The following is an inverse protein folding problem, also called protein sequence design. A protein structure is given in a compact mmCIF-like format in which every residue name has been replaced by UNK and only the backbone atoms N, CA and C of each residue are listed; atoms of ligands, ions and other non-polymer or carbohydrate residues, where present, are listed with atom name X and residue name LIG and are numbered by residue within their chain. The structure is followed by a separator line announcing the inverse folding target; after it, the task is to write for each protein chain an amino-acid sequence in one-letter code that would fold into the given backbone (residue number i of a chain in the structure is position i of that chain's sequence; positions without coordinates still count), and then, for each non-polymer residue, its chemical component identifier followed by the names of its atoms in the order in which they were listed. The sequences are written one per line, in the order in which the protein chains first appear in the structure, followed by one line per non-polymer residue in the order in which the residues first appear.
data_IF_566696809690
#
_entry.id   IF_566696809690
#
_cell.length_a   1.000
_cell.length_b   1.000
_cell.length_c   1.000
_cell.angle_alpha   90.00
_cell.angle_beta   90.00
_cell.angle_gamma   90.00
#
_symmetry.space_group_name_H-M   'P 1'
#
loop_
_entity.id
_entity.type
_entity.pdbx_description
1 polymer ?
#
# COMPACT_ATOMS: atom_id res chain seq x y z
N UNK A 1 -4.26 11.87 -21.18
CA UNK A 1 -5.34 12.49 -20.28
C UNK A 1 -5.87 11.52 -19.14
N UNK A 2 -6.19 12.60 -17.79
CA UNK A 2 -6.67 12.11 -17.45
C UNK A 2 -7.98 11.86 -17.17
N UNK A 3 -8.74 10.30 -17.32
CA UNK A 3 -10.22 10.03 -17.04
C UNK A 3 -10.74 10.72 -15.89
N UNK A 4 -12.12 10.70 -16.32
CA UNK A 4 -13.33 11.13 -15.55
C UNK A 4 -13.27 9.56 -14.09
N UNK A 5 -12.80 8.60 -14.16
CA UNK A 5 -13.14 7.74 -13.39
C UNK A 5 -11.64 7.98 -12.70
N UNK A 6 -10.51 8.13 -12.95
CA UNK A 6 -9.34 8.58 -12.43
C UNK A 6 -9.80 9.84 -11.32
N UNK A 7 -10.06 10.80 -11.64
CA UNK A 7 -10.33 11.98 -11.31
C UNK A 7 -10.92 11.58 -9.87
N UNK A 8 -12.15 10.84 -10.20
CA UNK A 8 -13.33 10.57 -9.38
C UNK A 8 -12.24 9.73 -7.94
N UNK A 9 -11.86 8.95 -8.80
CA UNK A 9 -10.65 7.55 -7.60
C UNK A 9 -9.32 8.91 -6.61
N UNK A 10 -8.96 9.95 -7.30
CA UNK A 10 -8.39 10.95 -6.87
C UNK A 10 -9.21 11.82 -5.80
N UNK A 11 -10.43 11.40 -5.97
CA UNK A 11 -11.37 12.70 -4.84
C UNK A 11 -11.92 11.44 -3.59
N UNK A 12 -11.91 10.42 -3.93
CA UNK A 12 -12.38 9.31 -3.17
C UNK A 12 -11.05 9.05 -2.41
N UNK A 13 -10.25 8.95 -2.56
CA UNK A 13 -8.98 8.52 -2.04
C UNK A 13 -8.89 10.26 -0.92
N UNK A 14 -9.01 10.97 -1.29
CA UNK A 14 -8.83 12.47 -0.45
C UNK A 14 -9.88 13.02 0.08
N UNK A 15 -10.89 12.19 0.53
CA UNK A 15 -12.36 12.74 0.38
C UNK A 15 -12.65 14.07 1.74
N UNK A 16 -12.77 13.54 2.92
CA UNK A 16 -12.38 14.38 4.22
C UNK A 16 -12.09 13.96 5.40
N UNK A 17 -11.67 14.76 6.16
CA UNK A 17 -11.12 14.66 7.75
C UNK A 17 -11.79 13.29 8.26
N UNK A 18 -12.69 13.40 8.40
CA UNK A 18 -13.33 12.23 9.06
C UNK A 18 -14.07 11.29 8.45
N UNK A 19 -14.33 11.41 6.82
CA UNK A 19 -15.10 10.44 6.33
C UNK A 19 -14.35 9.94 5.08
N UNK A 20 -14.36 8.68 4.68
CA UNK A 20 -13.41 8.32 3.25
C UNK A 20 -14.35 8.30 2.11
N UNK A 21 -13.39 8.15 1.21
CA UNK A 21 -14.53 8.03 0.61
C UNK A 21 -14.51 6.47 -0.08
N UNK A 22 -15.52 5.95 -1.21
CA UNK A 22 -15.58 4.26 -1.23
C UNK A 22 -14.32 3.53 -1.45
N UNK A 23 -13.31 4.50 -2.65
CA UNK A 23 -11.95 3.59 -2.77
C UNK A 23 -10.72 3.66 -1.40
N UNK A 24 -11.29 4.53 -0.21
CA UNK A 24 -10.01 4.75 0.41
C UNK A 24 -10.64 3.85 1.93
N UNK A 25 -12.27 3.70 1.61
CA UNK A 25 -12.50 2.67 2.89
C UNK A 25 -12.40 1.17 2.57
N UNK A 26 -12.94 0.88 0.80
CA UNK A 26 -12.77 -0.07 0.64
C UNK A 26 -11.08 -0.48 0.91
N UNK A 27 -9.92 -0.25 0.49
CA UNK A 27 -8.85 -0.44 0.97
C UNK A 27 -8.44 -0.56 2.35
N UNK A 28 -8.80 0.49 3.64
CA UNK A 28 -8.76 0.05 4.62
C UNK A 28 -9.49 -1.41 5.34
N UNK A 29 -10.83 -1.65 4.69
CA UNK A 29 -11.45 -2.76 5.24
C UNK A 29 -10.92 -3.83 4.35
N UNK A 30 -10.10 -3.71 3.62
CA UNK A 30 -9.43 -5.00 2.99
C UNK A 30 -8.11 -5.45 3.88
N UNK A 31 -7.39 -4.20 3.74
CA UNK A 31 -6.42 -4.55 4.86
C UNK A 31 -6.40 -5.17 6.46
N UNK A 32 -7.42 -4.45 6.86
CA UNK A 32 -7.99 -4.85 8.88
C UNK A 32 -8.41 -6.25 8.43
N UNK A 33 -9.18 -6.60 7.49
CA UNK A 33 -9.79 -8.21 7.21
C UNK A 33 -8.44 -8.92 7.16
N UNK A 34 -7.37 -8.90 5.97
CA UNK A 34 -5.95 -9.49 5.62
C UNK A 34 -5.41 -9.76 6.94
N UNK A 35 -4.84 -8.47 7.73
CA UNK A 35 -4.49 -8.76 8.95
C UNK A 35 -5.11 -9.54 9.93
N UNK A 36 -6.18 -9.52 10.12
CA UNK A 36 -6.99 -10.01 11.24
C UNK A 36 -6.92 -11.98 11.11
N UNK A 37 -7.10 -12.04 9.56
CA UNK A 37 -6.80 -13.26 8.89
C UNK A 37 -5.74 -14.05 8.23
N UNK A 38 -4.72 -12.99 8.77
CA UNK A 38 -3.40 -13.54 8.66
C UNK A 38 -2.98 -14.97 9.18
N UNK A 39 -3.25 -15.84 10.47
CA UNK A 39 -2.67 -17.14 10.74
C UNK A 39 -3.61 -17.97 10.00
N UNK A 40 -4.57 -17.47 9.29
CA UNK A 40 -5.23 -18.68 8.26
C UNK A 40 -4.12 -19.16 7.18
N UNK A 41 -3.40 -18.20 6.96
CA UNK A 41 -2.40 -18.73 5.91
C UNK A 41 -1.61 -19.69 6.13
N UNK A 42 -1.06 -19.41 7.30
CA UNK A 42 0.26 -21.07 7.65
C UNK A 42 -0.46 -22.35 8.23
N UNK A 43 -1.79 -22.15 7.82
CA UNK A 43 -2.25 -24.01 8.21
C UNK A 43 -2.59 -24.56 6.83
N UNK A 44 -1.29 -25.98 6.73
CA UNK A 44 -1.20 -26.75 5.39
C UNK A 44 -2.63 -27.12 5.19
N UNK A 45 -3.04 -27.92 3.45
CA UNK A 45 -3.76 -28.11 3.22
C UNK A 45 -4.52 -29.40 3.15
N UNK A 46 -3.88 -30.38 4.60
CA UNK A 46 -4.70 -31.36 4.93
C UNK A 46 -5.99 -31.46 5.82
N UNK A 47 -6.59 -30.26 6.36
CA UNK A 47 -7.87 -29.83 6.64
C UNK A 47 -9.04 -29.00 5.39
N UNK A 48 -10.02 -29.77 6.10
CA UNK A 48 -11.19 -29.21 5.03
C UNK A 48 -11.51 -27.63 5.03
N UNK A 49 -10.83 -27.12 6.01
CA UNK A 49 -10.77 -25.64 6.20
C UNK A 49 -9.49 -24.77 5.27
N UNK A 50 -9.28 -25.48 4.09
CA UNK A 50 -8.05 -25.12 3.49
C UNK A 50 -8.95 -23.95 2.30
N UNK A 51 -10.52 -24.03 2.52
CA UNK A 51 -10.45 -22.21 1.74
C UNK A 51 -9.99 -21.43 2.40
N UNK A 52 -9.74 -21.39 4.01
CA UNK A 52 -9.15 -19.82 4.27
C UNK A 52 -8.55 -19.43 4.02
N UNK A 53 -7.26 -20.17 3.43
CA UNK A 53 -6.12 -19.62 2.95
C UNK A 53 -6.51 -19.40 1.53
N UNK A 54 -7.17 -20.05 0.55
CA UNK A 54 -7.74 -19.79 -0.47
C UNK A 54 -8.46 -18.48 -0.56
N UNK A 55 -9.50 -18.02 -0.12
CA UNK A 55 -9.88 -16.85 0.14
C UNK A 55 -9.20 -15.47 1.09
N UNK A 56 -7.90 -15.87 1.31
CA UNK A 56 -7.07 -14.72 2.07
C UNK A 56 -6.16 -14.18 0.52
N UNK A 57 -5.72 -15.61 0.28
CA UNK A 57 -4.99 -15.18 -1.19
C UNK A 57 -5.85 -14.35 -2.07
N UNK A 58 -7.05 -14.75 -2.69
CA UNK A 58 -7.95 -14.21 -3.50
C UNK A 58 -8.29 -12.36 -2.55
N UNK A 59 -8.46 -12.26 -1.65
CA UNK A 59 -8.85 -10.85 -1.61
C UNK A 59 -7.83 -10.21 -0.73
N UNK A 60 -6.07 -10.52 -0.87
CA UNK A 60 -5.04 -9.99 -1.24
C UNK A 60 -4.65 -9.48 -2.55
N UNK A 61 -5.52 -10.34 -3.22
CA UNK A 61 -4.90 -10.10 -4.86
C UNK A 61 -5.68 -8.80 -4.92
N UNK A 62 -6.85 -8.57 -4.67
CA UNK A 62 -7.70 -7.80 -4.85
C UNK A 62 -7.22 -6.26 -4.17
N UNK A 63 -6.76 -6.75 -3.20
CA UNK A 63 -6.24 -5.46 -2.48
C UNK A 63 -4.95 -5.24 -2.96
N UNK A 64 -4.05 -6.18 -3.66
CA UNK A 64 -2.95 -5.48 -4.62
C UNK A 64 -3.49 -5.05 -6.10
N UNK A 65 -4.86 -4.93 -6.56
CA UNK A 65 -5.27 -5.26 -7.55
C UNK A 65 -5.85 -3.23 -7.21
N UNK A 66 -5.96 -3.14 -6.39
CA UNK A 66 -6.96 -1.80 -5.57
C UNK A 66 -5.45 -0.58 -5.58
N UNK A 67 -4.19 -1.24 -5.06
CA UNK A 67 -2.36 -0.41 -5.12
C UNK A 67 -2.27 -0.09 -6.29
N UNK A 68 -2.15 -1.25 -6.79
CA UNK A 68 -1.93 -1.05 -8.35
C UNK A 68 -2.99 0.07 -9.36
N UNK A 69 -3.94 0.18 -9.39
CA UNK A 69 -5.14 0.97 -9.58
C UNK A 69 -4.40 2.69 -9.18
N UNK A 70 -4.24 2.38 -7.72
CA UNK A 70 -3.81 3.99 -7.44
C UNK A 70 -2.02 4.68 -7.94
N UNK A 71 -1.26 3.60 -7.89
CA UNK A 71 -0.28 3.74 -8.36
C UNK A 71 -0.17 3.94 -10.76
N UNK A 72 -1.10 3.69 -11.43
CA UNK A 72 -1.60 3.97 -12.46
C UNK A 72 -1.83 5.39 -12.22
N UNK A 73 -2.92 5.59 -11.85
CA UNK A 73 -3.74 6.85 -11.57
C UNK A 73 -2.21 8.01 -11.42
N UNK A 74 -1.28 7.87 -10.10
CA UNK A 74 -0.10 8.59 -9.77
C UNK A 74 0.34 8.83 -11.42
N UNK A 75 0.83 7.98 -12.05
CA UNK A 75 1.59 7.86 -12.83
C UNK A 75 0.92 8.33 -14.16
N UNK A 76 -0.47 8.51 -14.53
CA UNK A 76 -1.22 9.36 -15.03
C UNK A 76 -0.89 10.79 -15.31
N UNK A 77 -1.62 10.91 -13.76
CA UNK A 77 -1.86 12.51 -13.23
C UNK A 77 0.11 13.22 -13.63
N UNK A 78 1.25 12.72 -13.26
CA UNK A 78 2.67 13.02 -13.14
C UNK A 78 2.50 13.48 -14.64
N UNK A 79 1.99 12.68 -15.41
CA UNK A 79 2.13 12.79 -17.10
C UNK A 79 1.43 13.37 -17.96
N UNK A 80 0.20 13.96 -17.15
CA UNK A 80 -0.79 14.83 -17.82
C UNK A 80 -1.54 16.10 -17.08
N UNK A 81 -1.09 16.49 -15.83
CA UNK A 81 -1.77 17.34 -15.40
C UNK A 81 -0.83 18.63 -15.77
N UNK A 82 -1.66 19.90 -15.58
CA UNK A 82 -1.25 21.18 -16.10
C UNK A 82 0.00 21.66 -14.96
N UNK A 83 1.15 22.02 -15.30
CA UNK A 83 2.51 22.32 -13.57
C UNK A 83 1.99 23.12 -12.66
N UNK A 84 0.96 23.69 -12.94
CA UNK A 84 0.94 24.10 -11.16
C UNK A 84 0.05 23.37 -10.23
N UNK A 85 -1.45 22.61 -10.97
CA UNK A 85 -2.22 21.29 -10.34
C UNK A 85 -0.94 20.41 -9.90
N UNK A 86 0.10 20.24 -10.83
CA UNK A 86 0.71 18.74 -10.28
C UNK A 86 1.71 19.02 -8.91
N UNK A 87 2.39 20.52 -9.05
CA UNK A 87 2.91 20.74 -7.97
C UNK A 87 2.30 20.89 -6.40
N UNK A 88 1.18 21.54 -6.70
CA UNK A 88 0.35 21.25 -5.42
C UNK A 88 0.14 20.30 -4.86
N UNK A 89 -0.19 18.91 -5.87
CA UNK A 89 -0.78 18.14 -5.00
C UNK A 89 0.24 16.65 -5.29
N UNK A 90 1.40 16.63 -5.86
CA UNK A 90 2.24 15.99 -6.17
C UNK A 90 2.90 15.66 -4.54
N UNK A 91 3.32 15.93 -3.47
CA UNK A 91 3.55 15.42 -2.08
C UNK A 91 2.30 14.83 -1.47
N UNK A 92 1.29 14.75 -1.69
CA UNK A 92 0.44 13.89 -1.14
C UNK A 92 -0.16 12.67 -2.13
N UNK A 93 0.11 13.05 -3.19
CA UNK A 93 0.02 12.03 -4.02
C UNK A 93 1.39 11.16 -3.97
N UNK A 94 2.11 10.92 -3.92
CA UNK A 94 3.43 10.82 -3.49
C UNK A 94 3.11 10.11 -2.25
N UNK A 95 2.87 10.40 -1.31
CA UNK A 95 3.02 9.86 0.36
C UNK A 95 1.79 9.01 -0.01
N UNK A 96 0.62 8.64 -0.59
CA UNK A 96 -0.79 7.75 -0.47
C UNK A 96 0.26 6.78 -1.20
N UNK A 97 0.66 6.75 -2.15
CA UNK A 97 1.08 5.83 -3.45
C UNK A 97 2.06 4.88 -2.66
N UNK A 98 3.38 5.90 -1.90
CA UNK A 98 4.25 5.08 -0.76
C UNK A 98 3.73 4.32 0.46
N UNK A 99 2.62 4.87 1.11
CA UNK A 99 2.03 3.96 1.70
C UNK A 99 1.57 2.86 1.37
N UNK A 100 0.33 3.34 0.09
CA UNK A 100 -0.06 1.66 -0.45
C UNK A 100 0.72 0.85 -0.60
N UNK A 101 1.97 1.17 -1.26
CA UNK A 101 3.30 0.31 -1.72
C UNK A 101 3.67 -0.60 -0.50
N UNK A 102 4.30 0.47 0.74
CA UNK A 102 4.40 -0.28 2.16
C UNK A 102 3.09 -1.23 2.41
N UNK A 103 2.17 -0.92 2.97
CA UNK A 103 1.15 -1.72 2.69
C UNK A 103 0.68 -2.56 2.41
N UNK A 104 1.17 -2.95 0.47
CA UNK A 104 1.07 -3.94 -0.01
C UNK A 104 2.35 -5.24 0.14
N UNK A 105 3.55 -4.46 0.81
CA UNK A 105 4.52 -5.80 0.88
C UNK A 105 4.19 -6.05 1.96
N UNK A 106 3.46 -5.26 3.29
CA UNK A 106 3.46 -5.88 4.04
C UNK A 106 2.70 -6.85 4.12
N UNK A 107 1.65 -6.60 3.41
CA UNK A 107 0.41 -7.95 2.94
C UNK A 107 1.27 -9.32 2.37
N UNK A 108 1.64 -8.90 1.78
CA UNK A 108 2.83 -10.07 1.23
C UNK A 108 3.55 -10.22 1.94
N UNK A 109 3.92 -9.79 2.90
CA UNK A 109 5.20 -10.28 4.25
C UNK A 109 3.89 -11.43 5.02
N UNK A 110 3.06 -10.90 5.26
CA UNK A 110 2.07 -11.41 5.99
C UNK A 110 1.23 -12.73 5.48
N UNK A 111 1.63 -12.71 3.74
CA UNK A 111 1.56 -14.37 3.06
C UNK A 111 2.51 -15.16 3.05
N UNK A 112 4.22 -14.53 3.28
CA UNK A 112 4.74 -15.76 3.57
C UNK A 112 5.29 -15.87 5.18
N UNK A 113 4.25 -15.92 6.06
CA UNK A 113 4.68 -16.25 7.57
C UNK A 113 4.49 -17.17 8.19
N UNK A 114 4.61 -18.62 6.98
CA UNK A 114 4.46 -19.86 7.73
C UNK A 114 6.14 -20.07 8.29
N UNK A 115 6.41 -19.13 8.42
CA UNK A 115 8.23 -19.22 9.14
C UNK A 115 8.63 -18.94 10.04
N UNK A 116 8.03 -17.24 10.79
CA UNK A 116 8.08 -16.74 11.48
C UNK A 116 6.97 -16.13 12.85
N UNK A 117 7.49 -16.75 13.92
CA UNK A 117 6.30 -16.05 14.68
C UNK A 117 5.01 -14.99 14.62
N UNK A 118 3.58 -14.97 15.51
CA UNK A 118 2.81 -14.23 15.08
C UNK A 118 3.25 -12.97 15.45
N UNK A 119 2.95 -11.80 14.64
CA UNK A 119 3.67 -10.67 15.06
C UNK A 119 2.03 -9.83 15.83
N UNK A 120 2.20 -10.01 16.98
CA UNK A 120 0.49 -9.35 17.52
C UNK A 120 1.07 -8.08 17.57
N UNK A 121 0.73 -7.11 16.93
CA UNK A 121 0.46 -5.36 16.87
C UNK A 121 -1.15 -5.31 17.85
N UNK A 122 -1.81 -5.83 18.49
CA UNK A 122 -2.73 -5.45 19.46
C UNK A 122 -2.96 -4.67 20.27
N UNK A 123 -2.85 -3.33 20.28
CA UNK A 123 -2.56 -2.51 21.50
C UNK A 123 -3.70 -1.33 20.51
N UNK A 124 -4.84 -0.83 21.18
CA UNK A 124 -5.99 0.38 21.22
C UNK A 124 -5.16 1.35 21.07
N UNK A 125 -5.16 1.63 19.28
CA UNK A 125 -4.79 3.26 19.47
C UNK A 125 -5.61 3.96 19.98
N UNK A 126 -4.86 5.10 20.98
CA UNK A 126 -5.81 5.84 21.44
C UNK A 126 -6.42 6.78 20.27
N UNK A 127 -7.71 7.29 20.76
CA UNK A 127 -8.30 8.47 19.57
C UNK A 127 -7.60 9.70 19.47
N UNK A 128 -6.59 10.39 19.79
CA UNK A 128 -5.31 11.37 19.13
C UNK A 128 -4.49 10.46 18.21
N UNK A 129 -4.00 9.26 18.33
CA UNK A 129 -2.96 8.86 17.55
C UNK A 129 -3.94 8.65 16.21
N UNK A 130 -4.99 8.21 15.73
CA UNK A 130 -5.50 8.62 14.80
C UNK A 130 -5.65 10.23 13.76
N UNK A 131 -4.59 9.95 13.02
CA UNK A 131 -4.20 11.34 12.32
C UNK A 131 -4.61 11.21 11.56
N UNK A 132 -6.12 11.20 11.21
CA UNK A 132 -6.71 11.40 10.15
C UNK A 132 -6.51 11.02 8.61
N UNK A 133 -7.88 10.90 8.33
CA UNK A 133 -7.32 10.83 7.00
C UNK A 133 -7.03 8.95 6.48
N UNK A 134 -6.72 8.95 5.07
CA UNK A 134 -6.51 7.12 4.34
C UNK A 134 -5.26 6.87 4.94
N UNK A 135 -3.90 7.77 4.87
CA UNK A 135 -2.92 8.00 5.15
C UNK A 135 -2.64 7.57 6.64
N UNK A 136 -2.96 8.04 7.34
CA UNK A 136 -2.79 8.34 9.19
C UNK A 136 -3.55 6.68 9.45
N UNK A 137 -4.71 6.53 8.89
CA UNK A 137 -5.34 4.91 9.32
C UNK A 137 -4.11 3.97 8.79
N UNK A 138 -3.67 3.88 7.33
CA UNK A 138 -2.85 2.67 7.06
C UNK A 138 -1.74 2.99 7.72
N UNK A 139 -0.94 3.82 8.10
CA UNK A 139 0.21 3.93 8.49
C UNK A 139 -0.01 3.30 10.36
N UNK A 140 -1.06 3.70 10.86
CA UNK A 140 -1.35 2.59 12.06
C UNK A 140 -2.02 1.47 12.27
N UNK A 141 -2.24 1.00 10.93
CA UNK A 141 -2.37 -0.55 10.70
C UNK A 141 -0.50 -1.01 10.41
N UNK A 142 -0.03 -0.60 9.86
CA UNK A 142 1.41 -1.12 10.07
C UNK A 142 2.19 -1.32 11.09
N UNK A 143 2.68 -2.38 11.39
CA UNK A 143 3.67 -2.85 12.95
C UNK A 143 4.62 -1.86 13.24
N UNK A 144 5.07 -0.56 12.41
CA UNK A 144 5.62 0.91 12.94
C UNK A 144 5.38 1.66 13.85
N UNK A 145 3.69 1.14 14.49
CA UNK A 145 2.61 2.52 14.45
C UNK A 145 2.61 3.63 14.85
N UNK A 146 4.31 3.89 15.52
CA UNK A 146 4.20 5.49 16.42
C UNK A 146 5.58 5.98 15.94
N UNK A 147 6.24 5.14 14.97
CA UNK A 147 7.95 5.93 14.50
C UNK A 147 7.49 6.73 13.01
N UNK A 148 6.49 8.05 13.10
CA UNK A 148 7.01 8.52 11.85
C UNK A 148 8.01 8.61 11.09
N UNK A 149 8.87 9.03 11.44
CA UNK A 149 10.68 9.08 10.79
C UNK A 149 11.11 7.86 9.62
N UNK A 150 10.50 6.45 10.01
CA UNK A 150 10.55 5.21 9.18
C UNK A 150 10.39 5.32 7.72
N UNK A 151 9.21 5.77 7.60
CA UNK A 151 8.59 5.98 6.13
C UNK A 151 8.87 7.53 5.56
N UNK A 152 9.09 8.04 6.27
CA UNK A 152 9.25 9.47 5.94
C UNK A 152 10.35 9.99 4.51
N UNK A 153 9.98 9.53 3.57
CA UNK A 153 10.77 9.70 2.28
C UNK A 153 10.30 11.54 1.79
N UNK A 154 11.04 11.96 1.80
CA UNK A 154 10.84 13.92 1.02
C UNK A 154 10.38 13.13 -0.06
N UNK A 155 8.95 13.75 -0.56
CA UNK A 155 9.26 13.73 -2.90
C UNK A 155 10.14 14.06 -3.12
N UNK A 156 10.41 13.35 -4.43
CA UNK A 156 11.64 14.51 -5.09
C UNK A 156 10.97 15.41 -5.63
N UNK A 157 12.09 16.63 -5.63
CA UNK A 157 11.84 18.13 -6.16
C UNK A 157 11.26 18.11 -7.13
N UNK A 158 11.41 17.24 -8.28
CA UNK A 158 10.88 16.86 -9.15
C UNK A 158 10.47 15.91 -9.56
N UNK A 159 8.51 15.69 -10.46
CA UNK A 159 8.40 14.31 -10.17
C UNK A 159 9.27 13.90 -11.93
N UNK A 160 9.43 12.68 -11.74
CA UNK A 160 9.87 11.98 -12.51
C UNK A 160 8.91 11.01 -13.42
N UNK A 161 9.04 10.76 -14.56
CA UNK A 161 7.79 9.50 -15.04
C UNK A 161 8.78 8.31 -15.38
N UNK A 162 9.84 8.51 -15.40
CA UNK A 162 10.63 6.99 -15.57
C UNK A 162 10.05 6.10 -14.54
N UNK A 163 9.60 4.89 -14.59
CA UNK A 163 9.19 3.92 -14.12
C UNK A 163 9.89 3.26 -13.83
N UNK A 164 11.24 2.38 -12.96
CA UNK A 164 12.20 1.86 -12.62
C UNK A 164 10.94 0.45 -12.24
N UNK A 165 11.20 -0.32 -13.16
CA UNK A 165 10.73 -2.15 -12.84
C UNK A 165 12.39 -2.96 -11.77
N UNK A 166 12.03 -2.71 -10.67
CA UNK A 166 12.60 -3.84 -10.23
C UNK A 166 12.36 -5.34 -10.03
N UNK A 167 13.52 -5.76 -10.75
CA UNK A 167 13.18 -7.47 -11.39
C UNK A 167 14.24 -7.75 -10.38
N UNK A 168 13.56 -9.39 -9.62
CA UNK A 168 14.47 -10.34 -8.65
C UNK A 168 16.13 -10.32 -9.44
N UNK A 169 17.19 -10.02 -8.87
CA UNK A 169 18.56 -10.47 -8.77
C UNK A 169 18.87 -11.49 -9.26
N UNK A 170 19.48 -11.95 -10.61
CA UNK A 170 20.04 -12.73 -11.20
C UNK A 170 21.11 -13.42 -11.06
N UNK A 171 21.65 -14.29 -10.74
CA UNK A 171 23.18 -14.96 -10.69
C UNK A 171 24.09 -14.21 -11.76
N UNK A 172 23.27 -13.72 -12.90
CA UNK A 172 24.32 -13.20 -14.38
C UNK A 172 24.52 -11.45 -13.80
N UNK A 173 23.72 -10.91 -12.56
CA UNK A 173 23.68 -9.58 -12.15
C UNK A 173 24.74 -9.61 -11.43
N UNK A 174 25.25 -10.36 -10.59
CA UNK A 174 26.34 -10.81 -9.54
C UNK A 174 27.88 -10.33 -10.21
N UNK A 175 28.34 -10.57 -11.34
CA UNK A 175 28.98 -10.91 -12.28
C UNK A 175 29.28 -9.31 -12.83
N UNK A 176 28.30 -8.82 -12.84
CA UNK A 176 28.86 -7.06 -13.88
C UNK A 176 28.57 -6.22 -12.53
N UNK A 177 28.42 -6.71 -11.48
CA UNK A 177 28.69 -5.38 -9.89
C UNK A 177 30.58 -5.78 -9.71
N UNK A 178 31.35 -7.16 -10.07
CA UNK A 178 32.59 -6.96 -9.97
C UNK A 178 33.68 -5.99 -10.78
N UNK A 179 32.83 -5.54 -11.66
CA UNK A 179 33.80 -4.64 -12.68
C UNK A 179 33.87 -3.23 -12.34
N UNK A 180 33.62 -2.97 -11.52
CA UNK A 180 33.78 -1.61 -10.82
C UNK A 180 34.90 -1.26 -9.45
#
# INVERSE_FOLDING_TARGET
QLTLGEVRMLVELFYLPYHHGTQAQCLLEHLRWLWANSLSVGVPATTPDACGGACWRGRAQSFQQLCAQTCRLHSRFVSSAGRALLYDLHPYLWDIRNMLLATSAFVLWLGCQSITAPMLLGGEAEPWARRGGLFGELQALLPVGNSCELFYHPPPLFPSSQMYVLRPLLPLDKVRATVW
#
